data_IF_169799393657
#
_entry.id   IF_169799393657
#
_cell.length_a   1.000
_cell.length_b   1.000
_cell.length_c   1.000
_cell.angle_alpha   90.00
_cell.angle_beta   90.00
_cell.angle_gamma   90.00
#
_symmetry.space_group_name_H-M   'P 1'
#
loop_
_entity.id
_entity.type
_entity.pdbx_description
1 polymer ?
2 polymer ?
3 water ?
#
# COMPACT_ATOMS: atom_id res chain seq x y z
N UNK A 1 8.54 -5.16 5.95
CA UNK A 1 7.78 -5.74 7.04
C UNK A 1 6.86 -6.87 6.60
N UNK A 2 5.55 -6.66 6.73
CA UNK A 2 4.60 -7.71 6.36
C UNK A 2 4.46 -7.84 4.86
N UNK A 3 4.14 -9.05 4.41
CA UNK A 3 3.77 -9.24 3.01
C UNK A 3 2.37 -8.68 2.80
N UNK A 4 2.20 -7.93 1.72
CA UNK A 4 0.90 -7.35 1.41
C UNK A 4 0.45 -7.85 0.04
N UNK A 5 -0.87 -7.99 -0.12
CA UNK A 5 -1.50 -8.27 -1.40
C UNK A 5 -2.36 -7.09 -1.77
N UNK A 6 -2.06 -6.47 -2.91
CA UNK A 6 -2.63 -5.19 -3.32
C UNK A 6 -3.14 -5.32 -4.75
N UNK A 7 -4.30 -4.72 -5.03
CA UNK A 7 -4.92 -4.81 -6.35
C UNK A 7 -4.70 -3.52 -7.10
N UNK A 8 -4.25 -3.64 -8.35
CA UNK A 8 -4.12 -2.51 -9.25
C UNK A 8 -5.18 -2.66 -10.35
N UNK A 9 -5.88 -1.56 -10.64
CA UNK A 9 -6.89 -1.53 -11.69
C UNK A 9 -6.44 -0.53 -12.75
N UNK A 10 -6.53 -0.93 -14.02
CA UNK A 10 -6.13 -0.03 -15.10
C UNK A 10 -6.85 -0.43 -16.37
N UNK A 11 -6.83 0.48 -17.34
CA UNK A 11 -7.28 0.14 -18.69
C UNK A 11 -6.19 -0.64 -19.41
N UNK A 12 -6.62 -1.43 -20.42
CA UNK A 12 -5.68 -2.27 -21.15
C UNK A 12 -4.48 -1.49 -21.65
N UNK A 13 -4.79 -0.36 -22.20
CA UNK A 13 -3.74 0.50 -22.78
C UNK A 13 -2.76 1.31 -21.88
N UNK A 14 -3.16 1.34 -20.60
CA UNK A 14 -2.33 2.02 -19.62
C UNK A 14 -1.15 1.14 -19.20
N UNK A 15 -0.03 1.79 -18.87
CA UNK A 15 1.02 1.09 -18.16
C UNK A 15 0.67 0.92 -16.69
N UNK A 16 1.46 0.10 -15.99
CA UNK A 16 1.23 -0.07 -14.57
C UNK A 16 1.60 1.19 -13.79
N UNK A 17 2.55 1.97 -14.29
CA UNK A 17 3.02 3.14 -13.57
C UNK A 17 4.11 2.86 -12.57
N UNK A 18 4.95 1.86 -12.81
CA UNK A 18 6.07 1.55 -11.93
C UNK A 18 7.30 1.33 -12.78
N UNK A 19 8.46 1.64 -12.22
CA UNK A 19 9.73 1.19 -12.76
C UNK A 19 10.31 0.15 -11.82
N UNK A 20 10.89 -0.89 -12.38
CA UNK A 20 11.47 -1.96 -11.58
C UNK A 20 12.95 -2.06 -11.88
N UNK A 21 13.69 -2.61 -10.91
CA UNK A 21 15.09 -2.90 -11.10
C UNK A 21 15.37 -4.27 -10.47
N UNK A 22 16.65 -4.65 -10.46
CA UNK A 22 17.01 -5.95 -9.93
C UNK A 22 16.72 -7.11 -10.88
N UNK A 23 16.75 -8.30 -10.33
CA UNK A 23 16.54 -9.51 -11.10
C UNK A 23 17.64 -10.53 -10.86
N UNK A 24 17.35 -11.76 -11.29
CA UNK A 24 18.21 -12.90 -10.96
C UNK A 24 19.65 -12.68 -11.41
N UNK A 25 19.85 -12.06 -12.57
CA UNK A 25 21.22 -11.91 -13.06
C UNK A 25 22.03 -10.95 -12.19
N UNK A 26 21.38 -10.10 -11.40
CA UNK A 26 22.06 -9.21 -10.47
C UNK A 26 22.08 -9.76 -9.04
N UNK A 27 21.46 -10.90 -8.80
CA UNK A 27 21.44 -11.49 -7.48
C UNK A 27 20.49 -10.86 -6.50
N UNK A 28 19.48 -10.13 -6.98
CA UNK A 28 18.59 -9.39 -6.08
C UNK A 28 17.16 -9.55 -6.57
N UNK A 29 16.19 -9.31 -5.69
CA UNK A 29 14.78 -9.42 -6.08
C UNK A 29 14.43 -8.38 -7.12
N UNK A 30 13.26 -8.61 -7.73
CA UNK A 30 12.61 -7.54 -8.49
C UNK A 30 12.17 -6.47 -7.51
N UNK A 31 12.75 -5.28 -7.64
CA UNK A 31 12.52 -4.17 -6.72
C UNK A 31 11.87 -3.01 -7.48
N UNK A 32 10.88 -2.39 -6.85
CA UNK A 32 10.29 -1.18 -7.40
C UNK A 32 11.26 -0.03 -7.17
N UNK A 33 11.62 0.68 -8.25
CA UNK A 33 12.56 1.80 -8.14
C UNK A 33 11.89 3.16 -8.32
N UNK A 34 10.68 3.20 -8.87
CA UNK A 34 9.95 4.45 -9.02
C UNK A 34 8.46 4.15 -9.10
N UNK A 35 7.64 5.02 -8.50
CA UNK A 35 6.19 5.03 -8.67
C UNK A 35 5.85 6.32 -9.42
N UNK A 36 5.24 6.18 -10.60
CA UNK A 36 5.11 7.37 -11.43
C UNK A 36 3.82 8.10 -11.13
N UNK A 37 3.87 9.40 -10.85
CA UNK A 37 2.69 10.10 -10.32
C UNK A 37 1.53 10.07 -11.31
N UNK A 38 0.33 9.87 -10.76
CA UNK A 38 -0.88 9.91 -11.54
C UNK A 38 -1.19 8.67 -12.34
N UNK A 39 -0.29 7.69 -12.35
CA UNK A 39 -0.48 6.45 -13.09
C UNK A 39 -1.15 5.41 -12.19
N UNK A 40 -1.56 4.25 -12.73
CA UNK A 40 -2.37 3.33 -11.92
C UNK A 40 -1.78 2.92 -10.57
N UNK A 41 -0.49 2.62 -10.46
CA UNK A 41 0.05 2.22 -9.17
C UNK A 41 -0.08 3.35 -8.15
N UNK A 42 0.15 4.58 -8.59
CA UNK A 42 0.03 5.73 -7.69
C UNK A 42 -1.43 5.99 -7.33
N UNK A 43 -2.33 5.92 -8.31
CA UNK A 43 -3.75 6.16 -8.04
C UNK A 43 -4.31 5.10 -7.10
N UNK A 44 -3.98 3.83 -7.36
CA UNK A 44 -4.57 2.76 -6.55
C UNK A 44 -3.93 2.69 -5.18
N UNK A 45 -2.63 2.98 -5.09
CA UNK A 45 -1.91 2.94 -3.84
C UNK A 45 -1.41 1.55 -3.49
N UNK A 46 -0.56 1.50 -2.45
CA UNK A 46 -0.14 0.24 -1.88
C UNK A 46 1.13 -0.35 -2.45
N UNK A 47 1.75 0.33 -3.42
CA UNK A 47 3.00 -0.09 -4.03
C UNK A 47 3.99 1.05 -3.93
N UNK A 48 5.22 0.75 -3.51
CA UNK A 48 6.16 1.80 -3.17
C UNK A 48 7.57 1.43 -3.59
N UNK A 49 8.40 2.47 -3.78
CA UNK A 49 9.82 2.25 -4.01
C UNK A 49 10.42 1.47 -2.86
N UNK A 50 11.23 0.47 -3.18
CA UNK A 50 11.83 -0.38 -2.18
C UNK A 50 11.06 -1.65 -1.88
N UNK A 51 9.84 -1.77 -2.40
CA UNK A 51 9.12 -3.03 -2.34
C UNK A 51 9.76 -4.04 -3.27
N UNK A 52 9.91 -5.27 -2.78
CA UNK A 52 10.21 -6.40 -3.63
C UNK A 52 8.90 -7.00 -4.12
N UNK A 53 8.83 -7.32 -5.41
CA UNK A 53 7.61 -7.93 -5.96
C UNK A 53 7.81 -9.44 -5.92
N UNK A 54 7.03 -10.11 -5.06
CA UNK A 54 7.17 -11.55 -4.92
C UNK A 54 6.36 -12.27 -5.98
N UNK A 55 5.20 -11.74 -6.35
CA UNK A 55 4.34 -12.41 -7.31
C UNK A 55 3.38 -11.39 -7.89
N UNK A 56 2.94 -11.64 -9.12
CA UNK A 56 1.98 -10.78 -9.80
C UNK A 56 0.91 -11.67 -10.38
N UNK A 57 -0.35 -11.39 -10.02
CA UNK A 57 -1.50 -12.24 -10.34
C UNK A 57 -1.20 -13.72 -10.16
N UNK A 58 -0.56 -14.05 -9.04
CA UNK A 58 -0.29 -15.43 -8.71
C UNK A 58 0.93 -16.03 -9.38
N UNK A 59 1.70 -15.25 -10.15
CA UNK A 59 2.88 -15.75 -10.85
C UNK A 59 4.12 -15.35 -10.05
N UNK A 60 4.88 -16.36 -9.62
CA UNK A 60 6.09 -16.13 -8.84
C UNK A 60 7.13 -15.35 -9.64
N UNK A 61 7.62 -14.25 -9.04
CA UNK A 61 8.68 -13.45 -9.66
C UNK A 61 10.03 -13.59 -8.94
N UNK A 62 10.14 -14.46 -7.94
CA UNK A 62 11.32 -14.41 -7.10
C UNK A 62 12.58 -14.94 -7.77
N UNK A 63 12.46 -15.73 -8.84
CA UNK A 63 13.68 -16.21 -9.49
C UNK A 63 13.66 -15.90 -10.99
N UNK A 64 13.15 -14.72 -11.34
CA UNK A 64 13.09 -14.29 -12.72
C UNK A 64 14.27 -13.38 -13.05
N UNK A 65 14.75 -13.49 -14.28
CA UNK A 65 15.64 -12.45 -14.78
C UNK A 65 14.87 -11.15 -14.90
N UNK A 66 15.61 -10.04 -14.96
CA UNK A 66 14.97 -8.73 -15.10
C UNK A 66 13.98 -8.72 -16.26
N UNK A 67 14.41 -9.17 -17.44
CA UNK A 67 13.54 -9.08 -18.61
C UNK A 67 12.34 -10.02 -18.49
N UNK A 68 12.48 -11.11 -17.74
CA UNK A 68 11.35 -12.01 -17.54
C UNK A 68 10.28 -11.35 -16.69
N UNK A 69 10.68 -10.60 -15.65
CA UNK A 69 9.73 -9.85 -14.87
C UNK A 69 9.07 -8.75 -15.70
N UNK A 70 9.85 -8.09 -16.56
CA UNK A 70 9.29 -7.07 -17.44
C UNK A 70 8.20 -7.67 -18.32
N UNK A 71 8.46 -8.85 -18.86
CA UNK A 71 7.50 -9.52 -19.73
C UNK A 71 6.23 -9.86 -18.97
N UNK A 72 6.36 -10.51 -17.81
CA UNK A 72 5.19 -10.92 -17.06
C UNK A 72 4.39 -9.70 -16.62
N UNK A 73 5.08 -8.63 -16.21
CA UNK A 73 4.36 -7.42 -15.82
C UNK A 73 3.70 -6.76 -17.02
N UNK A 74 4.37 -6.80 -18.19
CA UNK A 74 3.84 -6.12 -19.37
C UNK A 74 2.63 -6.84 -19.94
N UNK A 75 2.47 -8.13 -19.66
CA UNK A 75 1.34 -8.89 -20.20
C UNK A 75 0.06 -8.73 -19.41
N UNK A 76 0.07 -7.97 -18.32
CA UNK A 76 -1.12 -7.78 -17.51
C UNK A 76 -2.19 -7.04 -18.30
N UNK A 77 -3.46 -7.24 -17.89
CA UNK A 77 -4.60 -6.66 -18.59
C UNK A 77 -5.22 -5.59 -17.71
N UNK A 78 -6.29 -5.86 -16.98
CA UNK A 78 -7.02 -4.82 -16.29
C UNK A 78 -7.00 -4.89 -14.77
N UNK A 79 -6.96 -6.09 -14.21
CA UNK A 79 -6.89 -6.28 -12.76
C UNK A 79 -5.62 -7.04 -12.45
N UNK A 80 -4.81 -6.52 -11.54
CA UNK A 80 -3.48 -7.08 -11.30
C UNK A 80 -3.26 -7.12 -9.79
N UNK A 81 -3.14 -8.31 -9.24
CA UNK A 81 -2.87 -8.48 -7.82
C UNK A 81 -1.36 -8.58 -7.61
N UNK A 82 -0.81 -7.69 -6.80
CA UNK A 82 0.61 -7.70 -6.48
C UNK A 82 0.79 -8.26 -5.09
N UNK A 83 1.78 -9.14 -4.93
CA UNK A 83 2.24 -9.59 -3.63
C UNK A 83 3.61 -8.97 -3.40
N UNK A 84 3.70 -8.07 -2.43
CA UNK A 84 4.90 -7.26 -2.23
C UNK A 84 5.31 -7.27 -0.77
N UNK A 85 6.58 -6.97 -0.53
CA UNK A 85 7.09 -6.83 0.83
C UNK A 85 8.19 -5.78 0.81
N UNK A 86 8.15 -4.87 1.76
CA UNK A 86 9.22 -3.86 1.82
C UNK A 86 10.46 -4.51 2.42
N UNK A 87 11.58 -4.33 1.75
CA UNK A 87 12.90 -4.85 2.21
C UNK A 87 13.84 -3.66 2.46
N UNK B 1 4.44 10.07 0.57
CA UNK B 1 4.59 10.95 -0.58
C UNK B 1 3.44 11.91 -0.79
N UNK B 2 2.39 11.45 -1.49
CA UNK B 2 1.25 12.34 -1.76
C UNK B 2 0.13 12.19 -0.75
N UNK B 3 -0.28 13.31 -0.14
CA UNK B 3 -1.40 13.30 0.80
C UNK B 3 -2.69 13.00 0.04
N UNK B 4 -3.45 12.01 0.51
CA UNK B 4 -4.68 11.59 -0.13
C UNK B 4 -5.86 11.78 0.81
N UNK B 5 -7.01 12.07 0.22
CA UNK B 5 -8.29 11.97 0.89
C UNK B 5 -8.98 10.70 0.40
N UNK B 6 -9.32 9.81 1.33
CA UNK B 6 -9.90 8.51 1.01
C UNK B 6 -11.25 8.42 1.69
N UNK B 7 -12.29 8.10 0.92
CA UNK B 7 -13.64 7.93 1.44
C UNK B 7 -13.91 6.46 1.69
N UNK B 8 -14.41 6.16 2.89
CA UNK B 8 -14.74 4.81 3.30
C UNK B 8 -16.20 4.79 3.76
N UNK B 9 -16.93 3.73 3.41
CA UNK B 9 -18.30 3.55 3.88
C UNK B 9 -18.31 2.44 4.91
N UNK B 10 -18.66 2.77 6.15
CA UNK B 10 -18.70 1.82 7.25
C UNK B 10 -20.12 1.69 7.76
N UNK B 11 -20.67 0.48 7.65
CA UNK B 11 -21.98 0.24 8.24
C UNK B 11 -21.87 0.09 9.75
N UNK B 12 -22.99 0.29 10.43
CA UNK B 12 -23.00 0.20 11.88
C UNK B 12 -22.61 -1.19 12.38
N UNK B 13 -22.75 -2.22 11.54
CA UNK B 13 -22.50 -3.59 11.94
C UNK B 13 -21.16 -4.11 11.43
N UNK B 14 -20.24 -3.22 11.06
CA UNK B 14 -18.92 -3.62 10.63
C UNK B 14 -17.90 -2.63 11.15
N UNK B 15 -16.62 -3.06 11.15
CA UNK B 15 -15.54 -2.18 11.52
C UNK B 15 -14.90 -1.53 10.30
N UNK B 16 -13.91 -0.69 10.57
CA UNK B 16 -13.21 -0.02 9.48
C UNK B 16 -12.44 -1.02 8.61
N UNK B 17 -11.99 -2.12 9.19
CA UNK B 17 -11.21 -3.08 8.45
C UNK B 17 -9.74 -2.78 8.37
N UNK B 18 -9.19 -2.07 9.36
CA UNK B 18 -7.76 -1.78 9.42
C UNK B 18 -7.26 -2.10 10.82
N UNK B 19 -5.97 -2.39 10.90
CA UNK B 19 -5.25 -2.40 12.16
C UNK B 19 -4.31 -1.21 12.17
N UNK B 20 -4.23 -0.53 13.30
CA UNK B 20 -3.38 0.65 13.41
C UNK B 20 -2.30 0.39 14.44
N UNK B 21 -1.18 1.09 14.28
CA UNK B 21 -0.07 1.03 15.23
C UNK B 21 0.49 2.44 15.39
N UNK B 22 1.55 2.56 16.18
CA UNK B 22 2.15 3.86 16.38
C UNK B 22 1.37 4.74 17.36
N UNK B 23 1.69 6.03 17.31
CA UNK B 23 1.09 7.00 18.22
C UNK B 23 2.16 7.83 18.92
N UNK B 24 1.68 8.90 19.56
CA UNK B 24 2.56 9.90 20.15
C UNK B 24 3.54 9.30 21.15
N UNK B 25 3.08 8.34 21.95
CA UNK B 25 3.96 7.75 22.96
C UNK B 25 5.10 6.95 22.34
N UNK B 26 4.98 6.59 21.05
CA UNK B 26 6.05 5.95 20.32
C UNK B 26 6.82 6.91 19.43
N UNK B 27 6.49 8.20 19.47
CA UNK B 27 7.16 9.19 18.64
C UNK B 27 6.90 9.09 17.15
N UNK B 28 5.80 8.46 16.75
CA UNK B 28 5.48 8.29 15.33
C UNK B 28 4.00 8.57 15.12
N UNK B 29 3.59 8.81 13.88
CA UNK B 29 2.16 9.00 13.59
C UNK B 29 1.36 7.74 13.89
N UNK B 30 0.04 7.89 13.81
CA UNK B 30 -0.85 6.73 13.72
C UNK B 30 -0.65 6.10 12.35
N UNK B 31 -0.20 4.85 12.34
CA UNK B 31 0.17 4.15 11.11
C UNK B 31 -0.70 2.93 10.90
N UNK B 32 -1.09 2.68 9.65
CA UNK B 32 -1.86 1.49 9.31
C UNK B 32 -0.90 0.32 9.17
N UNK B 33 -1.12 -0.74 9.95
CA UNK B 33 -0.25 -1.89 9.88
C UNK B 33 -0.83 -3.04 9.08
N UNK B 34 -2.14 -3.04 8.86
CA UNK B 34 -2.77 -4.13 8.14
C UNK B 34 -4.10 -3.65 7.56
N UNK B 35 -4.40 -4.11 6.35
CA UNK B 35 -5.71 -3.91 5.74
C UNK B 35 -6.40 -5.27 5.72
N UNK B 36 -7.60 -5.31 6.20
CA UNK B 36 -8.17 -6.64 6.30
C UNK B 36 -9.04 -6.95 5.09
N UNK B 37 -8.89 -8.13 4.51
CA UNK B 37 -9.48 -8.40 3.19
C UNK B 37 -11.00 -8.30 3.20
N UNK B 38 -11.53 -7.65 2.16
CA UNK B 38 -12.96 -7.58 1.96
C UNK B 38 -13.70 -6.63 2.88
N UNK B 39 -13.01 -5.85 3.68
CA UNK B 39 -13.61 -4.91 4.60
C UNK B 39 -13.51 -3.49 4.03
N UNK B 40 -14.24 -2.50 4.62
CA UNK B 40 -14.43 -1.21 3.94
C UNK B 40 -13.19 -0.48 3.44
N UNK B 41 -12.01 -0.79 3.97
CA UNK B 41 -10.81 -0.05 3.57
C UNK B 41 -10.07 -0.69 2.40
N UNK B 42 -10.45 -1.89 1.98
CA UNK B 42 -9.64 -2.71 1.08
C UNK B 42 -10.12 -2.54 -0.36
N UNK B 43 -9.41 -1.71 -1.12
CA UNK B 43 -9.71 -1.50 -2.55
C UNK B 43 -8.58 -0.68 -3.18
N UNK B 44 -8.51 -0.71 -4.51
CA UNK B 44 -7.71 0.26 -5.23
C UNK B 44 -8.26 1.64 -4.92
N UNK B 45 -7.39 2.55 -4.47
CA UNK B 45 -7.84 3.84 -4.01
C UNK B 45 -8.27 3.89 -2.56
N UNK B 46 -8.12 2.80 -1.81
CA UNK B 46 -8.49 2.75 -0.40
C UNK B 46 -7.33 3.10 0.52
N UNK B 47 -7.43 2.62 1.75
CA UNK B 47 -6.36 2.77 2.72
C UNK B 47 -5.34 1.65 2.55
N UNK B 48 -4.10 1.94 2.94
CA UNK B 48 -3.02 1.00 2.67
C UNK B 48 -2.07 0.92 3.86
N UNK B 49 -1.40 -0.23 3.95
CA UNK B 49 -0.35 -0.42 4.93
C UNK B 49 0.71 0.67 4.77
N UNK B 50 1.17 1.21 5.89
CA UNK B 50 2.15 2.26 5.86
C UNK B 50 1.60 3.66 5.77
N UNK B 51 0.27 3.79 5.61
CA UNK B 51 -0.36 5.10 5.65
C UNK B 51 -0.27 5.69 7.05
N UNK B 52 0.19 6.93 7.13
CA UNK B 52 0.00 7.73 8.34
C UNK B 52 -1.38 8.38 8.27
N UNK B 53 -2.22 8.13 9.26
CA UNK B 53 -3.54 8.74 9.30
C UNK B 53 -3.40 10.12 9.93
N UNK B 54 -3.47 11.16 9.10
CA UNK B 54 -3.32 12.52 9.61
C UNK B 54 -4.62 13.03 10.22
N UNK B 55 -5.75 12.69 9.62
CA UNK B 55 -7.04 13.08 10.17
C UNK B 55 -8.10 12.08 9.74
N UNK B 56 -9.17 12.01 10.52
CA UNK B 56 -10.34 11.23 10.14
C UNK B 56 -11.58 12.10 10.38
N UNK B 57 -12.37 12.29 9.33
CA UNK B 57 -13.56 13.14 9.38
C UNK B 57 -13.22 14.51 9.96
N UNK B 58 -12.05 15.02 9.58
CA UNK B 58 -11.57 16.31 10.01
C UNK B 58 -10.95 16.35 11.38
N UNK B 59 -10.87 15.23 12.10
CA UNK B 59 -10.29 15.18 13.44
C UNK B 59 -8.80 14.89 13.32
N UNK B 60 -7.98 15.84 13.78
CA UNK B 60 -6.54 15.71 13.72
C UNK B 60 -6.07 14.54 14.57
N UNK B 61 -5.32 13.61 13.96
CA UNK B 61 -4.72 12.50 14.67
C UNK B 61 -3.21 12.63 14.78
N UNK B 62 -2.65 13.77 14.35
CA UNK B 62 -1.20 13.91 14.25
C UNK B 62 -0.50 13.78 15.59
N UNK B 63 -1.10 14.30 16.66
CA UNK B 63 -0.43 14.29 17.96
C UNK B 63 -1.18 13.45 18.98
N UNK B 64 -1.81 12.36 18.54
CA UNK B 64 -2.66 11.57 19.42
C UNK B 64 -1.90 10.36 19.95
N UNK B 65 -2.13 10.03 21.21
CA UNK B 65 -1.71 8.74 21.73
C UNK B 65 -2.47 7.64 21.01
N UNK B 66 -1.88 6.43 21.03
CA UNK B 66 -2.50 5.31 20.34
C UNK B 66 -3.93 5.10 20.79
N UNK B 67 -4.16 5.05 22.09
CA UNK B 67 -5.52 4.78 22.60
C UNK B 67 -6.47 5.94 22.27
N UNK B 68 -5.94 7.17 22.21
CA UNK B 68 -6.79 8.28 21.82
C UNK B 68 -7.25 8.13 20.37
N UNK B 69 -6.34 7.68 19.49
CA UNK B 69 -6.71 7.48 18.10
C UNK B 69 -7.73 6.36 17.93
N UNK B 70 -7.55 5.26 18.68
CA UNK B 70 -8.54 4.18 18.66
C UNK B 70 -9.92 4.73 19.01
N UNK B 71 -9.99 5.51 20.08
CA UNK B 71 -11.28 6.07 20.50
C UNK B 71 -11.89 6.93 19.40
N UNK B 72 -11.11 7.89 18.86
CA UNK B 72 -11.62 8.76 17.82
C UNK B 72 -12.09 7.96 16.61
N UNK B 73 -11.28 6.99 16.18
CA UNK B 73 -11.64 6.21 15.00
C UNK B 73 -12.93 5.44 15.22
N UNK B 74 -13.10 4.89 16.43
CA UNK B 74 -14.30 4.09 16.72
C UNK B 74 -15.58 4.91 16.66
N UNK B 75 -15.50 6.24 16.77
CA UNK B 75 -16.68 7.07 16.79
C UNK B 75 -17.20 7.46 15.42
N UNK B 76 -16.46 7.15 14.36
CA UNK B 76 -16.87 7.55 13.01
C UNK B 76 -17.82 6.50 12.42
N UNK B 77 -18.86 6.97 11.72
CA UNK B 77 -19.87 6.09 11.14
C UNK B 77 -20.27 6.59 9.75
N UNK B 78 -20.75 5.67 8.92
CA UNK B 78 -21.25 6.05 7.60
C UNK B 78 -20.13 6.36 6.64
N UNK B 79 -20.26 7.46 5.90
CA UNK B 79 -19.24 7.88 4.95
C UNK B 79 -18.15 8.63 5.68
N UNK B 80 -16.95 8.06 5.72
CA UNK B 80 -15.84 8.56 6.54
C UNK B 80 -14.72 9.01 5.62
N UNK B 81 -14.20 10.22 5.85
CA UNK B 81 -13.11 10.77 5.04
C UNK B 81 -11.82 10.68 5.81
N UNK B 82 -10.87 9.91 5.28
CA UNK B 82 -9.53 9.80 5.85
C UNK B 82 -8.59 10.73 5.11
N UNK B 83 -7.73 11.40 5.86
CA UNK B 83 -6.61 12.15 5.32
C UNK B 83 -5.35 11.36 5.65
N UNK B 84 -4.73 10.77 4.62
CA UNK B 84 -3.62 9.84 4.80
C UNK B 84 -2.49 10.20 3.86
N UNK B 85 -1.29 9.74 4.23
CA UNK B 85 -0.11 9.88 3.37
C UNK B 85 0.83 8.74 3.68
N UNK B 86 1.39 8.13 2.64
CA UNK B 86 2.41 7.10 2.83
C UNK B 86 3.67 7.70 3.44
N UNK B 87 4.22 7.00 4.42
CA UNK B 87 5.38 7.47 5.15
C UNK B 87 6.56 6.51 5.00
N UNK C 2 28.91 -4.87 -17.04
CA UNK C 2 29.25 -4.14 -15.78
C UNK C 2 28.35 -4.61 -14.63
N UNK C 3 28.49 -3.97 -13.47
CA UNK C 3 27.69 -4.31 -12.31
C UNK C 3 26.33 -3.62 -12.27
N UNK C 4 26.06 -2.72 -13.21
CA UNK C 4 24.88 -1.88 -13.07
C UNK C 4 23.60 -2.65 -13.37
N UNK C 5 22.56 -2.33 -12.61
CA UNK C 5 21.28 -3.01 -12.75
C UNK C 5 20.45 -2.38 -13.87
N UNK C 6 19.65 -3.23 -14.52
CA UNK C 6 18.66 -2.72 -15.45
C UNK C 6 17.54 -2.01 -14.70
N UNK C 7 16.99 -0.97 -15.33
CA UNK C 7 15.81 -0.28 -14.84
C UNK C 7 14.83 -0.14 -15.99
N UNK C 8 13.59 -0.58 -15.77
CA UNK C 8 12.58 -0.63 -16.82
C UNK C 8 11.26 -0.11 -16.28
N UNK C 9 10.63 0.77 -17.04
CA UNK C 9 9.29 1.26 -16.72
C UNK C 9 8.24 0.37 -17.36
N UNK C 10 7.25 -0.06 -16.57
CA UNK C 10 6.16 -0.87 -17.08
C UNK C 10 4.82 -0.30 -16.64
N UNK D 3 8.29 -3.76 18.07
CA UNK D 3 7.39 -4.80 18.51
C UNK D 3 6.65 -4.42 19.78
N UNK D 4 7.14 -3.43 20.51
CA UNK D 4 6.42 -2.91 21.66
C UNK D 4 5.45 -1.80 21.27
N UNK D 5 5.31 -1.54 19.97
CA UNK D 5 4.20 -0.72 19.50
C UNK D 5 2.90 -1.50 19.67
N UNK D 6 1.88 -0.80 20.15
CA UNK D 6 0.55 -1.36 20.22
C UNK D 6 -0.04 -1.52 18.82
N UNK D 7 -0.81 -2.59 18.62
CA UNK D 7 -1.54 -2.83 17.38
C UNK D 7 -3.00 -3.08 17.73
N UNK D 8 -3.90 -2.31 17.13
CA UNK D 8 -5.33 -2.36 17.44
C UNK D 8 -6.13 -2.51 16.16
N UNK D 9 -7.03 -3.48 16.13
CA UNK D 9 -7.93 -3.68 15.01
C UNK D 9 -9.20 -2.86 15.22
N UNK D 10 -9.51 -2.00 14.26
CA UNK D 10 -10.69 -1.16 14.36
C UNK D 10 -11.54 -1.26 13.11
#
# INVERSE_FOLDING_TARGET
GPIRKVLLLKEDHEGLGISITGGKEHGVPILISEIHPGQPADRCGGLHVGDAILAVNGVNLRDTKHKEAVTILSQQRGEIEFEVVYV
GPIRKVLLLKEDHEGLGISITGGKEHGVPILISEIHPGQPADRCGGLHVGDAILAVNGVNLRDTKHKEAVTILSQQRGEIEFEVVYV
ANSRWQVTRV
ANSRWQVTRV
#
